data_IF_244345056525
#
_entry.id   IF_244345056525
#
_cell.length_a   1.000
_cell.length_b   1.000
_cell.length_c   1.000
_cell.angle_alpha   90.00
_cell.angle_beta   90.00
_cell.angle_gamma   90.00
#
_symmetry.space_group_name_H-M   'P 1'
#
loop_
_entity.id
_entity.type
_entity.pdbx_description
1 polymer ?
#
# COMPACT_ATOMS: atom_id res chain seq x y z
N UNK A 1 -15.56 -16.40 -3.83
CA UNK A 1 -16.95 -16.05 -4.57
C UNK A 1 -17.67 -16.25 -4.00
N UNK A 2 -18.33 -15.23 -3.86
CA UNK A 2 -20.09 -15.35 -2.91
C UNK A 2 -21.05 -15.19 -3.60
N UNK A 3 -22.04 -15.81 -3.28
CA UNK A 3 -23.65 -15.98 -3.69
C UNK A 3 -24.41 -15.62 -2.88
N UNK A 4 -25.25 -14.33 -2.82
CA UNK A 4 -26.75 -14.37 -1.94
C UNK A 4 -27.58 -14.58 -2.41
N UNK A 5 -28.56 -14.90 -1.51
CA UNK A 5 -29.97 -15.43 -2.79
C UNK A 5 -31.24 -15.45 -1.40
N UNK A 6 -30.93 -14.58 -0.22
CA UNK A 6 -31.66 -13.85 0.75
C UNK A 6 -31.70 -15.30 1.94
N UNK A 7 -31.03 -16.31 1.44
CA UNK A 7 -30.93 -16.61 3.27
C UNK A 7 -29.59 -16.53 3.75
N UNK A 8 -28.57 -15.47 3.62
CA UNK A 8 -27.17 -15.41 3.64
C UNK A 8 -26.30 -15.98 2.97
N UNK A 9 -25.08 -15.39 3.18
CA UNK A 9 -23.86 -15.67 1.28
C UNK A 9 -23.22 -16.99 1.80
N UNK A 10 -23.23 -18.02 0.51
CA UNK A 10 -22.57 -18.55 0.30
C UNK A 10 -21.08 -18.81 -0.35
N UNK A 11 -19.73 -18.64 0.67
CA UNK A 11 -18.80 -18.83 -0.02
C UNK A 11 -18.07 -20.06 -0.52
N UNK A 12 -17.12 -19.67 -1.47
CA UNK A 12 -15.91 -20.45 -1.89
C UNK A 12 -14.95 -19.57 -1.71
N UNK A 13 -13.70 -20.53 -1.76
CA UNK A 13 -12.18 -19.94 -1.87
C UNK A 13 -11.47 -20.74 -2.51
N UNK A 14 -10.48 -19.96 -3.16
CA UNK A 14 -9.45 -21.24 -4.26
C UNK A 14 -8.61 -19.85 -4.47
N UNK A 15 -7.30 -20.67 -4.00
CA UNK A 15 -6.01 -20.42 -4.41
C UNK A 15 -5.29 -19.58 -3.08
N UNK A 16 -4.18 -19.40 -3.17
CA UNK A 16 -3.02 -19.14 -1.88
C UNK A 16 -2.31 -18.36 -2.84
N UNK A 17 -1.89 -17.10 -2.05
CA UNK A 17 -0.72 -15.77 -2.35
C UNK A 17 -1.39 -15.47 -3.50
N UNK A 18 -2.33 -14.92 -3.79
CA UNK A 18 -2.99 -14.47 -5.41
C UNK A 18 -2.40 -12.86 -6.12
N UNK A 19 -1.76 -12.22 -4.82
CA UNK A 19 -1.36 -10.66 -4.75
C UNK A 19 0.27 -10.82 -5.12
N UNK A 20 0.61 -11.39 -5.94
CA UNK A 20 2.06 -11.63 -6.17
C UNK A 20 2.43 -10.81 -7.31
N UNK A 21 1.75 -9.72 -7.97
CA UNK A 21 1.60 -8.78 -8.89
C UNK A 21 1.86 -9.77 -10.05
N UNK A 22 0.97 -10.79 -10.76
CA UNK A 22 1.06 -11.96 -11.98
C UNK A 22 -0.13 -12.46 -11.83
N UNK A 23 -0.51 -12.06 -13.67
CA UNK A 23 -1.93 -13.01 -14.06
C UNK A 23 -1.97 -14.13 -13.34
N UNK A 24 -3.50 -14.14 -12.82
CA UNK A 24 -4.24 -15.58 -12.73
C UNK A 24 -5.41 -15.23 -13.11
N UNK A 25 -6.09 -16.57 -13.81
CA UNK A 25 -7.28 -17.31 -13.88
C UNK A 25 -8.41 -17.22 -13.32
N UNK A 26 -9.54 -16.54 -12.97
CA UNK A 26 -10.92 -17.01 -12.31
C UNK A 26 -11.63 -17.69 -13.19
N UNK A 27 -12.31 -18.61 -13.15
CA UNK A 27 -13.61 -18.77 -13.64
C UNK A 27 -14.02 -19.44 -12.60
N UNK A 28 -15.87 -19.10 -13.13
CA UNK A 28 -16.70 -19.35 -12.34
C UNK A 28 -18.03 -19.79 -12.89
N UNK A 29 -18.07 -21.36 -12.49
CA UNK A 29 -19.22 -21.96 -12.79
C UNK A 29 -20.33 -21.90 -11.92
N UNK A 30 -21.88 -21.55 -12.24
CA UNK A 30 -22.79 -21.84 -11.37
C UNK A 30 -23.83 -22.90 -12.38
N UNK A 31 -24.41 -24.23 -11.65
CA UNK A 31 -25.39 -24.45 -12.25
C UNK A 31 -26.24 -25.14 -11.22
N UNK A 32 -27.17 -24.48 -11.34
CA UNK A 32 -28.81 -24.27 -10.02
C UNK A 32 -27.94 -23.68 -8.46
N UNK A 33 -27.80 -25.37 -7.59
CA UNK A 33 -27.27 -25.13 -6.29
C UNK A 33 -25.57 -25.20 -6.52
N UNK A 34 -25.28 -26.07 -7.59
CA UNK A 34 -24.21 -26.54 -7.76
C UNK A 34 -23.26 -25.23 -7.88
N UNK A 35 -22.28 -24.62 -6.95
CA UNK A 35 -21.02 -24.05 -7.40
C UNK A 35 -19.73 -24.79 -7.62
N UNK A 36 -19.31 -24.32 -8.72
CA UNK A 36 -17.43 -24.00 -8.90
C UNK A 36 -16.71 -23.28 -9.26
N UNK A 37 -15.51 -22.87 -8.50
CA UNK A 37 -14.51 -22.00 -8.45
C UNK A 37 -13.35 -22.39 -8.81
N UNK A 38 -12.88 -22.35 -10.02
CA UNK A 38 -11.05 -22.62 -10.28
C UNK A 38 -10.35 -21.13 -10.55
N UNK A 39 -9.03 -21.18 -9.54
CA UNK A 39 -7.85 -20.38 -9.42
C UNK A 39 -7.12 -20.91 -10.34
N UNK A 40 -6.62 -20.83 -11.15
CA UNK A 40 -5.64 -21.26 -11.95
C UNK A 40 -5.89 -22.41 -12.42
N UNK A 41 -4.92 -23.70 -11.77
CA UNK A 41 -5.11 -25.17 -11.69
C UNK A 41 -5.80 -25.75 -10.71
N UNK A 42 -6.44 -24.44 -9.56
CA UNK A 42 -7.02 -24.82 -8.48
C UNK A 42 -8.42 -24.88 -8.40
N UNK A 43 -8.99 -26.38 -8.18
CA UNK A 43 -10.73 -26.08 -8.80
C UNK A 43 -11.41 -26.56 -6.99
N UNK A 44 -12.38 -25.53 -6.38
CA UNK A 44 -13.08 -26.14 -5.61
C UNK A 44 -14.08 -25.98 -5.47
N UNK A 45 -15.54 -27.22 -5.33
CA UNK A 45 -16.86 -27.45 -5.54
C UNK A 45 -17.92 -26.92 -4.36
N UNK A 46 -18.69 -26.77 -3.97
CA UNK A 46 -19.94 -26.46 -3.04
C UNK A 46 -21.22 -26.57 -3.87
N UNK A 47 -22.05 -26.67 -2.48
CA UNK A 47 -23.37 -26.85 -2.88
C UNK A 47 -24.41 -25.73 -1.95
N UNK A 48 -24.87 -24.75 -2.60
CA UNK A 48 -26.04 -24.09 -2.08
C UNK A 48 -26.88 -24.78 -0.82
N UNK A 49 -26.88 -24.13 0.54
CA UNK A 49 -28.15 -24.59 0.95
C UNK A 49 -29.35 -23.67 0.50
N UNK A 50 -30.32 -23.97 0.86
CA UNK A 50 -31.54 -23.23 0.85
C UNK A 50 -32.34 -23.92 -0.30
N UNK A 51 -33.08 -23.47 -0.72
CA UNK A 51 -34.15 -24.12 -2.37
C UNK A 51 -34.13 -22.58 -3.40
N UNK A 52 -33.94 -21.31 -3.39
CA UNK A 52 -33.51 -20.65 -4.48
C UNK A 52 -32.12 -21.23 -5.24
N UNK A 53 -32.40 -20.71 -6.09
CA UNK A 53 -31.13 -20.99 -6.98
C UNK A 53 -31.57 -19.87 -8.22
N UNK A 54 -32.59 -18.73 -8.29
CA UNK A 54 -32.16 -17.49 -8.83
C UNK A 54 -32.11 -16.46 -9.12
N UNK A 55 -31.16 -15.83 -9.52
CA UNK A 55 -30.31 -14.69 -9.48
C UNK A 55 -30.73 -13.78 -10.36
N UNK A 56 -31.14 -12.59 -9.82
CA UNK A 56 -31.78 -11.05 -10.48
C UNK A 56 -30.42 -10.47 -10.29
N UNK A 57 -30.05 -9.74 -10.75
CA UNK A 57 -28.97 -8.53 -11.34
C UNK A 57 -29.04 -7.68 -12.25
N UNK A 58 -29.08 -6.17 -12.24
CA UNK A 58 -29.21 -5.14 -13.22
C UNK A 58 -27.56 -4.79 -14.07
N UNK A 59 -26.57 -5.31 -13.51
CA UNK A 59 -25.06 -4.46 -13.56
C UNK A 59 -24.13 -5.62 -13.26
N UNK A 60 -23.17 -5.63 -13.93
CA UNK A 60 -22.13 -6.31 -13.92
C UNK A 60 -21.01 -5.42 -13.94
N UNK A 61 -20.31 -5.04 -12.34
CA UNK A 61 -19.35 -4.14 -11.79
C UNK A 61 -17.72 -4.76 -11.68
N UNK A 62 -16.99 -4.23 -12.32
CA UNK A 62 -15.98 -4.65 -11.86
C UNK A 62 -14.87 -3.80 -11.33
N UNK A 63 -14.43 -4.11 -10.35
CA UNK A 63 -12.96 -2.72 -9.34
C UNK A 63 -13.87 -2.50 -8.73
N UNK A 64 -15.13 -1.91 -8.26
CA UNK A 64 -16.15 -1.42 -7.74
C UNK A 64 -16.47 -2.22 -7.10
N UNK A 65 -18.04 -1.59 -6.28
CA UNK A 65 -19.20 -1.76 -5.85
C UNK A 65 -19.91 -0.57 -5.62
N UNK A 66 -21.08 -0.58 -6.39
CA UNK A 66 -22.10 0.67 -6.46
C UNK A 66 -22.96 0.68 -5.79
N UNK A 67 -23.79 -0.81 -5.52
CA UNK A 67 -24.91 -1.39 -5.27
C UNK A 67 -25.07 -1.65 -3.82
N UNK A 68 -25.37 -0.85 -2.51
CA UNK A 68 -24.99 -1.13 -1.53
C UNK A 68 -26.17 -1.58 -0.33
N UNK A 69 -27.47 -1.36 -0.45
CA UNK A 69 -28.99 -1.50 -0.28
C UNK A 69 -29.00 -2.48 0.40
N UNK A 70 -27.85 -3.68 0.29
CA UNK A 70 -28.63 -5.09 0.71
C UNK A 70 -27.16 -5.84 1.26
N UNK A 71 -26.12 -5.14 1.70
CA UNK A 71 -24.88 -5.70 1.86
C UNK A 71 -24.17 -4.87 2.72
N UNK A 72 -23.87 -5.45 4.28
CA UNK A 72 -23.38 -5.04 5.32
C UNK A 72 -21.89 -4.71 5.59
N UNK A 73 -21.09 -5.46 4.48
CA UNK A 73 -20.19 -4.99 4.22
C UNK A 73 -19.68 -5.10 2.60
N UNK A 74 -19.20 -3.78 2.51
CA UNK A 74 -18.26 -3.69 0.95
C UNK A 74 -17.21 -4.15 1.20
N UNK A 75 -16.39 -4.83 -0.35
CA UNK A 75 -15.66 -5.46 -0.65
C UNK A 75 -14.95 -4.00 -0.98
N UNK A 76 -13.47 -3.80 -0.50
CA UNK A 76 -12.51 -2.60 -1.18
C UNK A 76 -12.27 -2.67 -2.26
N UNK A 77 -12.39 -1.27 -3.09
CA UNK A 77 -11.54 -0.96 -4.61
C UNK A 77 -10.53 -1.92 -5.00
N UNK A 78 -10.68 -1.98 -6.18
CA UNK A 78 -9.63 -2.91 -6.67
C UNK A 78 -8.43 -1.91 -7.06
N UNK A 79 -7.28 -2.54 -7.03
CA UNK A 79 -5.95 -1.68 -7.74
C UNK A 79 -5.58 -2.70 -8.39
N UNK A 80 -5.30 -2.92 -9.67
CA UNK A 80 -4.79 -3.92 -10.38
C UNK A 80 -5.36 -3.85 -11.92
N UNK A 81 -5.16 -5.14 -12.86
CA UNK A 81 -5.48 -4.53 -13.97
C UNK A 81 -6.55 -6.26 -13.80
N UNK A 82 -7.20 -5.92 -14.95
CA UNK A 82 -8.50 -6.81 -15.80
C UNK A 82 -8.31 -7.20 -16.91
N UNK A 83 -8.58 -8.27 -17.31
CA UNK A 83 -8.73 -8.87 -18.68
C UNK A 83 -9.56 -10.23 -19.09
N UNK A 84 -10.20 -9.95 -19.98
CA UNK A 84 -11.12 -11.16 -20.46
C UNK A 84 -12.06 -11.74 -19.82
N UNK A 85 -12.77 -10.39 -19.30
CA UNK A 85 -14.20 -10.82 -18.75
C UNK A 85 -14.58 -11.25 -19.48
N UNK A 86 -15.42 -12.67 -19.28
CA UNK A 86 -16.45 -13.16 -19.73
C UNK A 86 -17.58 -13.67 -19.07
N UNK A 87 -18.57 -13.07 -19.17
CA UNK A 87 -20.09 -13.34 -18.97
C UNK A 87 -21.10 -14.25 -19.64
N UNK A 88 -21.11 -15.27 -19.09
CA UNK A 88 -21.54 -16.28 -20.50
C UNK A 88 -21.75 -16.05 -21.42
N UNK A 89 -20.52 -15.72 -22.12
CA UNK A 89 -20.30 -16.18 -23.06
C UNK A 89 -19.72 -14.71 -23.75
N UNK A 90 -20.43 -13.56 -23.23
CA UNK A 90 -20.11 -12.65 -23.34
C UNK A 90 -18.74 -11.72 -23.28
N UNK A 91 -17.77 -11.42 -23.98
CA UNK A 91 -16.58 -10.55 -23.51
C UNK A 91 -16.60 -9.31 -22.86
N UNK A 92 -17.26 -8.55 -22.11
CA UNK A 92 -17.80 -7.54 -22.22
C UNK A 92 -16.67 -6.12 -22.01
N UNK A 93 -15.49 -6.46 -21.57
CA UNK A 93 -14.47 -5.63 -21.57
C UNK A 93 -13.79 -5.23 -23.19
N UNK A 94 -14.05 -6.35 -24.20
CA UNK A 94 -13.36 -6.24 -25.23
C UNK A 94 -14.49 -5.02 -25.73
N UNK A 95 -16.02 -5.87 -26.26
CA UNK A 95 -17.00 -5.20 -26.64
C UNK A 95 -17.30 -3.42 -25.95
N UNK A 96 -16.75 -3.49 -24.82
CA UNK A 96 -16.93 -1.92 -24.22
C UNK A 96 -15.55 -0.72 -25.19
N UNK A 97 -14.75 -1.49 -24.63
CA UNK A 97 -13.39 -0.99 -25.70
C UNK A 97 -14.24 -0.59 -26.92
N UNK A 98 -14.54 -1.77 -27.99
CA UNK A 98 -14.38 -1.26 -29.32
C UNK A 98 -15.51 -0.22 -29.29
N UNK A 99 -16.38 -0.61 -28.31
CA UNK A 99 -17.61 0.66 -28.58
C UNK A 99 -19.24 -0.17 -29.40
N UNK A 100 -19.11 -1.82 -28.72
CA UNK A 100 -19.99 -2.67 -29.82
C UNK A 100 -21.50 -2.73 -28.30
N UNK A 101 -20.96 -1.81 -27.59
CA UNK A 101 -22.30 -2.00 -26.60
C UNK A 101 -22.08 -0.35 -26.06
N UNK A 102 -23.37 0.23 -25.92
CA UNK A 102 -23.80 1.42 -25.31
C UNK A 102 -23.94 1.91 -24.19
N UNK A 103 -24.08 0.77 -23.33
CA UNK A 103 -24.20 0.67 -22.18
C UNK A 103 -22.92 0.44 -21.14
N UNK A 104 -21.99 0.71 -21.72
CA UNK A 104 -20.36 0.22 -20.80
C UNK A 104 -20.71 1.71 -20.13
N UNK A 105 -20.29 1.90 -18.75
CA UNK A 105 -20.07 3.05 -17.90
C UNK A 105 -18.61 2.71 -16.90
N UNK A 106 -17.79 3.49 -17.88
CA UNK A 106 -16.29 3.30 -17.44
C UNK A 106 -15.32 4.54 -16.34
N UNK A 107 -14.53 4.41 -15.29
CA UNK A 107 -13.89 5.41 -15.11
C UNK A 107 -12.48 4.61 -15.10
N UNK A 108 -12.37 3.50 -15.72
CA UNK A 108 -10.89 3.14 -15.33
C UNK A 108 -10.70 3.53 -16.85
N UNK A 109 -9.01 3.03 -17.23
CA UNK A 109 -8.57 3.23 -18.38
C UNK A 109 -8.13 1.80 -19.10
N UNK A 110 -8.08 1.83 -20.66
CA UNK A 110 -7.61 0.56 -21.12
C UNK A 110 -6.01 0.93 -21.28
N UNK A 111 -5.17 -0.64 -21.41
CA UNK A 111 -3.83 -1.03 -21.52
C UNK A 111 -3.24 -0.78 -20.04
N UNK A 112 -2.01 -1.80 -20.50
CA UNK A 112 -1.16 -2.00 -19.13
C UNK A 112 -0.58 -0.90 -18.58
N UNK A 113 -0.04 -0.76 -17.71
CA UNK A 113 0.65 0.50 -16.83
C UNK A 113 1.13 0.79 -15.80
N UNK A 114 1.98 1.16 -14.77
CA UNK A 114 2.47 0.59 -13.83
C UNK A 114 1.27 2.04 -12.90
N UNK A 115 0.92 1.22 -11.74
CA UNK A 115 -0.10 1.69 -10.76
C UNK A 115 0.06 2.87 -9.55
N UNK A 116 0.24 4.17 -9.77
CA UNK A 116 0.25 4.58 -8.34
C UNK A 116 -1.01 5.15 -7.99
N UNK A 117 -1.53 4.43 -7.27
CA UNK A 117 -3.31 5.16 -6.14
C UNK A 117 -3.35 6.03 -5.22
N UNK A 118 -4.13 7.12 -5.64
CA UNK A 118 -4.02 8.39 -4.83
C UNK A 118 -2.81 8.78 -4.04
N UNK A 119 -1.74 9.07 -4.78
CA UNK A 119 -0.24 9.58 -3.91
C UNK A 119 -0.83 10.68 -2.95
N UNK A 120 -0.16 10.98 -2.06
CA UNK A 120 0.06 11.75 -0.77
C UNK A 120 1.19 12.32 -0.54
N UNK A 121 1.56 13.49 -0.56
CA UNK A 121 3.16 13.87 -0.01
C UNK A 121 2.86 14.32 1.32
N UNK A 122 4.06 14.20 2.26
CA UNK A 122 4.59 15.07 3.58
C UNK A 122 5.78 15.05 3.34
N UNK A 123 5.16 16.75 3.38
CA UNK A 123 6.12 17.67 2.95
C UNK A 123 7.41 18.49 3.75
N UNK A 124 7.19 17.93 4.97
CA UNK A 124 7.99 18.18 6.05
C UNK A 124 8.08 16.96 7.03
N UNK A 125 9.20 16.62 7.77
CA UNK A 125 9.48 15.61 8.42
C UNK A 125 8.67 15.48 10.15
N UNK A 126 7.74 16.69 10.17
CA UNK A 126 7.18 17.18 11.47
C UNK A 126 5.63 16.85 10.78
N UNK A 127 5.17 16.56 9.41
CA UNK A 127 3.83 16.16 8.95
C UNK A 127 3.18 14.50 8.99
N UNK A 128 2.08 14.32 9.75
CA UNK A 128 1.60 12.89 9.93
C UNK A 128 0.21 12.92 9.84
N UNK A 129 -0.06 11.70 9.59
CA UNK A 129 -2.04 11.55 9.74
C UNK A 129 -1.49 10.61 10.55
N UNK A 130 -3.23 10.50 11.50
CA UNK A 130 -3.65 9.64 12.38
C UNK A 130 -4.90 9.00 11.50
N UNK A 131 -4.70 7.95 12.19
CA UNK A 131 -5.78 6.92 11.10
C UNK A 131 -6.59 6.21 12.47
N UNK A 132 -7.54 5.14 12.23
CA UNK A 132 -8.11 4.01 12.97
C UNK A 132 -6.60 3.13 13.04
N UNK A 133 -7.21 2.69 14.24
CA UNK A 133 -6.21 1.47 14.30
C UNK A 133 -6.32 0.25 13.50
N UNK A 134 -4.94 -0.14 13.17
CA UNK A 134 -4.84 -1.51 12.26
C UNK A 134 -5.39 -2.85 12.34
N UNK A 135 -5.91 -3.52 12.46
CA UNK A 135 -7.11 -4.63 11.72
C UNK A 135 -6.16 -5.75 11.73
N UNK A 136 -4.69 -6.17 12.50
CA UNK A 136 -3.97 -7.55 12.04
C UNK A 136 -4.04 -8.40 13.44
N UNK A 137 -5.00 -8.98 13.92
CA UNK A 137 -4.60 -9.63 14.66
C UNK A 137 -4.27 -10.82 14.44
N UNK A 138 -4.67 -11.45 13.58
CA UNK A 138 -4.72 -13.27 13.19
C UNK A 138 -3.37 -13.24 12.48
N UNK A 139 -3.75 -12.65 11.40
CA UNK A 139 -2.41 -12.47 9.77
C UNK A 139 -2.58 -10.66 9.37
N UNK A 140 -1.77 -10.20 8.61
CA UNK A 140 -1.11 -9.19 8.12
C UNK A 140 -0.57 -8.97 7.05
N UNK A 141 -1.23 -7.88 5.96
CA UNK A 141 -0.30 -7.82 5.08
C UNK A 141 -1.02 -6.28 4.84
N UNK A 142 0.17 -5.66 4.51
CA UNK A 142 0.37 -4.22 4.28
C UNK A 142 0.99 -4.44 3.04
N UNK A 143 0.69 -3.41 2.49
CA UNK A 143 0.93 -2.49 0.95
C UNK A 143 1.23 -1.21 0.82
N UNK A 144 2.63 -1.03 0.33
CA UNK A 144 1.95 0.76 0.12
C UNK A 144 2.98 0.96 -1.02
N UNK A 145 3.49 2.17 -1.50
CA UNK A 145 4.09 2.37 -2.09
C UNK A 145 5.04 3.96 -1.81
N UNK A 146 6.10 3.76 -1.53
CA UNK A 146 6.82 5.33 -1.16
C UNK A 146 7.68 5.93 -2.25
N UNK A 147 8.09 7.25 -2.34
CA UNK A 147 9.07 7.59 -3.11
C UNK A 147 9.54 8.78 -2.23
N UNK A 148 10.44 9.17 -2.58
CA UNK A 148 11.65 10.16 -1.55
C UNK A 148 12.93 10.42 -1.79
N UNK A 149 13.45 11.54 -1.17
CA UNK A 149 14.83 12.02 -1.68
C UNK A 149 15.65 11.73 -0.55
N UNK A 150 14.78 11.59 1.00
CA UNK A 150 15.42 11.47 2.48
C UNK A 150 15.86 9.91 3.04
N UNK A 151 16.97 9.90 3.27
CA UNK A 151 17.63 8.84 3.53
C UNK A 151 16.34 8.09 4.73
N UNK A 152 16.04 9.24 6.16
CA UNK A 152 15.20 8.54 7.02
C UNK A 152 14.30 8.80 7.52
N UNK A 153 13.41 8.11 7.92
CA UNK A 153 12.25 8.71 8.44
C UNK A 153 10.79 7.84 8.75
N UNK A 154 10.55 8.24 9.77
CA UNK A 154 9.31 6.87 10.61
C UNK A 154 8.22 7.13 9.56
N UNK A 155 7.71 5.90 8.68
CA UNK A 155 6.25 5.96 7.60
C UNK A 155 5.25 4.90 8.17
N UNK A 156 5.54 4.45 8.81
CA UNK A 156 4.00 3.50 10.09
C UNK A 156 4.52 3.91 11.23
N UNK A 157 3.81 3.64 12.59
CA UNK A 157 4.04 3.42 13.30
C UNK A 157 1.97 3.11 13.96
N UNK A 158 2.09 1.87 15.16
CA UNK A 158 1.35 1.67 15.57
C UNK A 158 1.69 0.65 16.82
N UNK A 159 1.26 1.86 18.23
CA UNK A 159 1.48 0.68 19.22
C UNK A 159 0.33 -0.56 19.57
N UNK A 160 0.47 -0.96 20.47
CA UNK A 160 -0.30 -1.85 20.84
C UNK A 160 -0.55 -2.71 22.88
N UNK A 161 -1.12 -3.21 23.25
CA UNK A 161 -1.21 -3.70 24.06
C UNK A 161 -0.15 -3.71 24.89
N UNK A 162 0.50 -3.66 26.62
CA UNK A 162 1.46 -4.00 26.66
C UNK A 162 3.02 -3.74 26.07
N UNK A 163 4.17 -4.44 25.36
CA UNK A 163 4.97 -4.25 24.62
C UNK A 163 4.75 -4.47 23.11
N UNK A 164 3.37 -4.62 22.79
CA UNK A 164 3.32 -4.76 21.13
C UNK A 164 3.30 -3.77 20.33
N UNK A 165 3.77 -3.77 19.09
CA UNK A 165 3.55 -2.66 18.18
C UNK A 165 4.59 -2.95 16.84
N UNK A 166 4.09 -2.09 15.70
CA UNK A 166 4.42 -2.48 14.29
C UNK A 166 5.10 -1.15 14.11
N UNK A 167 6.21 -1.45 13.31
CA UNK A 167 7.17 -0.06 12.74
C UNK A 167 7.58 0.02 11.34
N UNK A 168 7.48 0.78 10.63
CA UNK A 168 7.91 0.33 9.08
C UNK A 168 8.96 2.06 9.22
N UNK A 169 10.07 1.78 8.70
CA UNK A 169 10.74 3.23 8.99
C UNK A 169 11.65 2.83 8.02
N UNK A 170 12.14 4.09 7.02
CA UNK A 170 13.33 4.82 6.36
C UNK A 170 14.89 4.51 7.47
N UNK A 171 15.75 3.92 6.88
CA UNK A 171 16.86 4.28 7.95
C UNK A 171 18.56 4.12 6.86
N UNK A 172 19.12 5.05 7.28
CA UNK A 172 20.15 5.06 5.96
C UNK A 172 19.52 4.90 4.61
N UNK A 173 18.10 4.93 4.09
CA UNK A 173 17.38 4.29 2.59
C UNK A 173 17.07 2.99 2.51
N UNK A 174 17.36 2.08 3.72
CA UNK A 174 17.06 1.13 3.50
C UNK A 174 15.75 0.94 4.28
N UNK A 175 14.64 0.25 3.79
CA UNK A 175 13.47 0.20 4.35
C UNK A 175 13.35 -1.12 5.78
N UNK A 176 13.16 -0.67 7.10
CA UNK A 176 12.79 -1.43 8.12
C UNK A 176 12.10 -1.57 8.88
N UNK A 177 11.43 -3.13 8.77
CA UNK A 177 9.95 -3.13 9.65
C UNK A 177 10.29 -3.95 11.10
N UNK A 178 10.26 -3.10 11.99
CA UNK A 178 10.61 -3.21 13.52
C UNK A 178 9.01 -3.50 14.12
N UNK A 179 9.14 -4.94 14.75
CA UNK A 179 7.98 -5.10 15.71
C UNK A 179 7.70 -6.08 17.21
N UNK A 180 7.44 -6.16 17.86
CA UNK A 180 6.85 -6.52 18.76
C UNK A 180 5.30 -7.48 18.99
N UNK A 181 5.82 -8.13 19.55
CA UNK A 181 4.38 -9.70 19.86
C UNK A 181 4.28 -10.14 20.96
N UNK A 182 4.92 -9.25 22.18
CA UNK A 182 4.98 -9.93 23.82
C UNK A 182 6.26 -10.63 24.08
N UNK A 183 6.94 -10.77 22.63
CA UNK A 183 8.60 -11.75 22.89
C UNK A 183 9.91 -10.65 22.88
N UNK A 184 9.68 -9.38 22.78
CA UNK A 184 10.77 -8.41 22.71
C UNK A 184 10.71 -8.19 21.16
N UNK A 185 11.41 -6.92 20.74
CA UNK A 185 11.84 -6.41 19.23
C UNK A 185 12.21 -6.75 18.60
N UNK A 186 11.62 -7.24 17.57
CA UNK A 186 12.60 -7.92 16.09
C UNK A 186 12.35 -6.84 14.98
N UNK A 187 13.76 -6.56 13.93
CA UNK A 187 13.85 -5.87 13.02
C UNK A 187 13.92 -7.05 11.55
N UNK A 188 13.66 -6.41 11.31
CA UNK A 188 13.74 -7.04 9.37
C UNK A 188 14.19 -5.67 8.75
N UNK A 189 15.26 -5.94 8.29
CA UNK A 189 16.08 -5.33 6.79
C UNK A 189 15.23 -5.45 5.67
N UNK A 190 14.95 -4.75 4.96
CA UNK A 190 14.48 -4.74 3.22
C UNK A 190 15.45 -5.13 2.50
N UNK A 191 15.16 -6.14 1.61
CA UNK A 191 16.81 -6.44 0.21
C UNK A 191 16.46 -5.34 -0.54
N UNK A 192 17.73 -4.56 -0.71
CA UNK A 192 18.06 -3.80 -1.61
C UNK A 192 19.38 -3.55 -2.24
N UNK A 193 19.80 -3.84 -3.63
CA UNK A 193 21.45 -3.37 -3.72
C UNK A 193 21.61 -2.11 -2.93
N UNK A 194 20.88 -1.06 -3.12
CA UNK A 194 20.80 0.56 -3.23
C UNK A 194 20.10 1.24 -2.41
N UNK A 195 20.48 2.15 -1.34
CA UNK A 195 19.45 3.13 -0.96
C UNK A 195 18.15 3.03 -1.86
N UNK A 196 17.12 3.62 -1.06
CA UNK A 196 15.49 3.23 -1.91
C UNK A 196 15.60 4.84 -1.86
N UNK A 197 16.11 5.98 -1.34
CA UNK A 197 15.79 7.45 -1.37
C UNK A 197 16.23 7.99 -2.69
N UNK A 198 16.31 7.54 -3.53
CA UNK A 198 16.28 7.71 -4.84
C UNK A 198 15.47 8.70 -5.95
N UNK A 199 14.44 9.39 -5.39
CA UNK A 199 13.75 10.02 -5.84
C UNK A 199 12.90 8.70 -6.69
N UNK A 200 12.65 7.77 -6.88
CA UNK A 200 11.54 6.77 -7.82
C UNK A 200 10.62 6.46 -6.79
N UNK A 201 9.53 5.38 -7.23
CA UNK A 201 8.88 4.64 -6.96
C UNK A 201 8.95 3.48 -6.33
N UNK A 202 9.03 3.35 -5.26
CA UNK A 202 9.32 2.04 -4.52
C UNK A 202 8.52 0.61 -3.84
N UNK A 203 8.14 -0.71 -4.00
CA UNK A 203 6.99 -1.33 -3.31
C UNK A 203 7.61 -1.79 -2.55
N UNK A 204 6.59 -1.56 -1.08
CA UNK A 204 6.80 -2.54 0.02
C UNK A 204 5.69 -2.88 0.38
N UNK A 205 5.99 -4.92 0.14
CA UNK A 205 4.63 -5.77 1.17
C UNK A 205 5.52 -5.79 2.41
N UNK A 206 4.33 -5.94 3.69
CA UNK A 206 5.07 -6.02 5.13
C UNK A 206 3.48 -7.20 5.04
N UNK A 207 3.92 -8.57 5.43
CA UNK A 207 2.69 -8.99 5.88
C UNK A 207 3.36 -10.25 7.13
N UNK A 208 2.47 -10.70 7.32
CA UNK A 208 2.52 -12.29 8.32
C UNK A 208 1.62 -13.27 8.36
N UNK A 209 2.04 -14.32 8.42
CA UNK A 209 0.88 -15.55 7.91
C UNK A 209 0.41 -16.07 9.54
N UNK A 210 -0.49 -16.60 9.89
CA UNK A 210 -1.09 -17.42 10.74
C UNK A 210 -0.03 -18.28 11.28
N UNK A 211 1.14 -18.55 11.30
CA UNK A 211 2.57 -19.66 11.40
C UNK A 211 3.67 -18.83 11.85
N UNK A 212 2.95 -17.37 11.77
CA UNK A 212 3.81 -16.23 12.30
C UNK A 212 5.72 -16.04 11.82
N UNK A 213 5.16 -16.34 10.10
CA UNK A 213 6.02 -16.05 9.10
C UNK A 213 6.11 -14.84 8.64
N UNK A 214 6.63 -13.97 8.86
CA UNK A 214 6.57 -12.26 8.77
C UNK A 214 7.56 -12.43 7.32
N UNK A 215 6.92 -11.50 6.28
CA UNK A 215 8.03 -11.24 5.47
C UNK A 215 7.74 -9.62 4.74
N UNK A 216 8.44 -9.42 4.41
CA UNK A 216 9.25 -8.17 3.89
C UNK A 216 9.71 -7.93 2.40
N UNK A 217 8.53 -7.86 1.78
CA UNK A 217 9.18 -7.37 -0.04
C UNK A 217 9.66 -6.00 -0.14
N UNK A 218 10.76 -5.76 -1.03
CA UNK A 218 10.92 -4.80 -1.72
C UNK A 218 11.33 -4.58 -3.03
N UNK A 219 10.50 -4.01 -3.84
CA UNK A 219 10.30 -4.20 -5.24
C UNK A 219 10.39 -6.26 -5.43
N UNK A 220 11.05 -6.29 -6.11
CA UNK A 220 10.77 -7.67 -6.53
C UNK A 220 11.47 -8.61 -5.29
N UNK A 221 12.57 -8.15 -4.62
CA UNK A 221 13.36 -8.71 -3.31
C UNK A 221 12.46 -8.78 -2.12
N UNK A 222 12.77 -10.09 -1.78
CA UNK A 222 12.04 -10.76 -0.34
C UNK A 222 12.43 -11.44 0.31
N UNK A 223 12.42 -10.90 2.04
CA UNK A 223 12.73 -11.18 3.13
C UNK A 223 12.37 -12.38 4.07
N UNK A 224 11.95 -13.22 4.37
CA UNK A 224 11.51 -13.79 5.26
C UNK A 224 12.16 -14.30 6.88
N UNK A 225 11.07 -13.63 7.91
CA UNK A 225 11.25 -14.66 9.79
C UNK A 225 10.78 -15.26 10.18
N UNK A 226 11.07 -15.91 10.69
CA UNK A 226 10.21 -16.50 11.32
C UNK A 226 10.18 -15.75 12.89
N UNK A 227 9.31 -15.46 13.96
CA UNK A 227 8.96 -15.45 15.11
C UNK A 227 8.62 -16.20 16.51
N UNK A 228 8.88 -16.44 17.35
CA UNK A 228 8.88 -17.22 18.39
C UNK A 228 7.74 -16.04 19.40
N UNK A 229 6.89 -15.45 18.81
CA UNK A 229 5.99 -14.55 19.88
C UNK A 229 4.57 -14.81 19.41
N UNK A 230 3.79 -14.17 20.19
CA UNK A 230 2.12 -14.23 20.44
C UNK A 230 1.89 -14.70 19.03
N UNK A 231 0.75 -15.51 18.51
CA UNK A 231 0.27 -15.68 17.41
C UNK A 231 0.09 -14.29 17.06
N UNK A 232 -1.34 -13.90 18.01
CA UNK A 232 -2.23 -12.28 17.76
C UNK A 232 -0.95 -10.96 18.06
N UNK A 233 -1.51 -10.20 17.21
CA UNK A 233 -0.40 -8.56 17.10
C UNK A 233 -2.18 -7.42 18.26
N UNK A 234 -2.48 -7.68 19.42
CA UNK A 234 -3.20 -6.83 20.03
C UNK A 234 -2.79 -5.35 19.65
N UNK A 235 -3.16 -4.79 18.72
CA UNK A 235 -2.64 -3.46 18.36
C UNK A 235 -3.82 -2.26 18.76
N UNK A 236 -3.50 -1.49 19.30
CA UNK A 236 -4.64 -0.42 20.27
C UNK A 236 -3.88 1.17 19.83
N UNK A 237 -4.79 2.57 20.07
CA UNK A 237 -4.67 3.36 19.88
C UNK A 237 -4.79 3.53 18.19
N UNK A 238 -4.29 4.85 17.82
CA UNK A 238 -4.31 5.59 16.39
C UNK A 238 -2.97 5.10 15.83
N UNK A 239 -3.32 4.72 13.96
CA UNK A 239 -2.51 3.97 13.27
C UNK A 239 -1.92 5.27 12.74
N UNK A 240 -0.67 5.54 13.18
CA UNK A 240 0.33 6.89 12.55
C UNK A 240 0.82 6.59 11.28
N UNK A 241 0.94 7.47 10.41
CA UNK A 241 1.32 7.51 9.18
C UNK A 241 2.04 8.60 9.09
N UNK A 242 3.39 8.55 7.98
CA UNK A 242 4.17 9.31 7.90
C UNK A 242 5.38 10.47 9.40
N UNK A 243 4.64 9.65 10.31
CA UNK A 243 5.55 10.31 11.57
C UNK A 243 4.77 10.23 13.10
N UNK A 244 4.78 10.68 13.75
CA UNK A 244 4.14 11.05 15.16
C UNK A 244 4.47 12.21 15.60
N UNK A 245 3.30 12.41 17.04
CA UNK A 245 3.72 13.51 17.49
C UNK A 245 5.16 13.55 18.01
N UNK A 246 6.00 14.92 18.38
CA UNK A 246 7.43 15.35 18.68
C UNK A 246 7.82 14.50 20.09
N UNK A 247 6.57 14.57 20.86
CA UNK A 247 7.60 13.76 22.20
C UNK A 247 7.36 12.50 22.26
N UNK A 248 6.43 12.08 21.12
CA UNK A 248 6.49 10.06 20.89
C UNK A 248 7.86 9.88 20.18
N UNK A 249 8.70 10.28 20.13
CA UNK A 249 10.10 9.96 18.55
C UNK A 249 10.91 9.87 20.62
N UNK A 250 10.70 10.71 21.41
CA UNK A 250 11.61 10.29 22.73
C UNK A 250 11.48 8.72 23.25
N UNK A 251 9.77 8.60 23.06
CA UNK A 251 9.76 6.90 23.84
C UNK A 251 9.65 5.79 22.84
N UNK A 252 9.61 6.21 21.74
CA UNK A 252 9.90 4.96 20.78
C UNK A 252 10.43 3.77 21.12
N UNK A 253 10.42 2.10 20.79
CA UNK A 253 11.18 1.30 21.55
C UNK A 253 12.53 1.56 20.78
N UNK A 254 13.74 0.96 21.82
CA UNK A 254 15.17 1.58 21.44
C UNK A 254 15.69 0.86 19.88
N UNK A 255 15.25 0.08 19.41
CA UNK A 255 15.47 -0.55 17.84
C UNK A 255 15.12 0.07 16.91
N UNK A 256 14.20 1.23 17.18
CA UNK A 256 13.54 2.14 16.11
C UNK A 256 14.22 2.91 15.66
N UNK A 257 15.07 3.74 15.03
CA UNK A 257 15.97 4.47 14.59
C UNK A 257 14.94 5.91 14.40
N UNK A 258 14.57 5.85 13.59
CA UNK A 258 14.08 7.06 13.49
C UNK A 258 13.53 8.15 14.76
N UNK A 259 13.91 9.27 14.19
CA UNK A 259 13.40 10.66 15.33
C UNK A 259 12.80 11.91 14.60
N UNK A 260 12.34 11.75 13.58
CA UNK A 260 11.89 12.01 12.92
C UNK A 260 10.96 11.79 11.77
N UNK A 261 9.75 11.85 11.22
CA UNK A 261 8.45 11.87 10.16
C UNK A 261 9.61 11.79 8.99
N UNK A 262 8.72 10.53 8.22
CA UNK A 262 8.66 10.76 6.78
C UNK A 262 8.53 11.80 6.19
N UNK A 263 9.57 11.90 4.93
CA UNK A 263 9.27 13.46 4.12
C UNK A 263 9.41 12.67 2.75
N UNK A 264 8.36 12.86 2.09
CA UNK A 264 8.18 11.33 0.62
C UNK A 264 6.55 11.79 0.25
N UNK A 265 6.43 11.28 -0.80
CA UNK A 265 4.91 10.29 -0.80
C UNK A 265 4.76 8.98 -0.95
N UNK A 266 3.56 8.88 0.14
CA UNK A 266 3.14 7.03 -0.36
C UNK A 266 1.81 7.06 -0.86
N UNK A 267 1.95 6.23 -1.75
CA UNK A 267 0.74 5.73 -2.81
C UNK A 267 0.43 4.37 -2.28
N UNK A 268 -0.93 4.55 -3.30
CA UNK A 268 -1.38 2.65 -2.86
C UNK A 268 -1.45 2.19 -1.98
N UNK A 269 -1.73 2.77 -0.87
CA UNK A 269 -1.82 2.34 0.22
C UNK A 269 -2.82 1.07 0.97
N UNK A 270 -2.76 0.00 1.13
CA UNK A 270 -3.57 -1.05 1.53
C UNK A 270 -3.27 -1.55 2.85
N UNK A 271 -3.88 -1.73 4.15
CA UNK A 271 -3.98 -1.75 5.45
C UNK A 271 -4.52 -2.90 6.01
N UNK A 272 -4.22 -4.03 5.49
CA UNK A 272 -4.81 -5.38 5.27
C UNK A 272 -5.93 -5.60 4.85
N UNK A 273 -6.04 -5.39 3.71
CA UNK A 273 -7.43 -5.42 2.66
C UNK A 273 -8.04 -3.91 3.04
N UNK A 274 -8.09 -2.85 3.69
CA UNK A 274 -8.58 -1.85 3.58
C UNK A 274 -7.59 -0.72 3.01
N UNK A 275 -8.35 0.30 2.09
CA UNK A 275 -7.77 1.12 1.43
C UNK A 275 -8.22 2.20 1.85
N UNK A 276 -7.41 3.18 2.34
CA UNK A 276 -7.78 4.30 3.28
C UNK A 276 -8.10 5.42 2.23
N UNK A 277 -8.62 6.61 2.22
CA UNK A 277 -8.23 7.76 1.45
C UNK A 277 -7.42 8.15 2.48
N UNK A 278 -5.98 8.56 2.63
CA UNK A 278 -5.36 8.90 3.50
C UNK A 278 -6.09 10.35 4.34
N UNK A 279 -6.07 10.90 3.66
CA UNK A 279 -6.36 12.51 4.20
C UNK A 279 -8.21 12.18 4.19
N UNK A 280 -8.84 12.01 3.69
CA UNK A 280 -10.29 12.04 4.29
C UNK A 280 -10.33 11.31 5.36
N UNK A 281 -10.05 10.03 5.33
CA UNK A 281 -10.08 8.84 6.58
C UNK A 281 -9.31 9.43 8.01
N UNK A 282 -8.58 10.27 7.78
CA UNK A 282 -7.55 10.64 8.99
C UNK A 282 -8.48 11.23 9.84
N UNK A 283 -8.06 11.08 10.99
CA UNK A 283 -8.33 11.43 12.32
C UNK A 283 -7.83 12.71 12.69
N UNK A 284 -6.66 12.75 12.32
CA UNK A 284 -5.57 14.00 12.92
C UNK A 284 -4.50 13.99 11.68
N UNK A 285 -4.85 15.11 11.23
CA UNK A 285 -3.84 15.81 9.91
C UNK A 285 -3.03 17.25 10.66
N UNK A 286 -1.91 16.68 10.35
CA UNK A 286 -0.94 17.56 11.19
C UNK A 286 0.27 17.75 10.14
N UNK A 287 0.71 19.58 10.22
CA UNK A 287 1.93 19.81 9.09
C UNK A 287 1.24 19.98 7.68
N UNK A 288 2.16 20.04 7.01
CA UNK A 288 2.21 19.73 5.78
C UNK A 288 1.17 18.67 4.54
N UNK A 289 0.09 17.60 4.65
CA UNK A 289 0.37 16.43 4.40
C UNK A 289 -0.59 16.81 2.61
N UNK A 290 -0.51 16.64 1.35
CA UNK A 290 -1.20 17.56 0.38
C UNK A 290 -1.11 15.96 -0.44
N UNK A 291 -2.67 15.85 -1.54
CA UNK A 291 -3.07 15.00 -2.28
C UNK A 291 -1.76 15.20 -3.42
N UNK A 292 -1.95 14.17 -4.51
CA UNK A 292 -0.90 13.91 -5.60
C UNK A 292 0.95 13.90 -5.05
N UNK A 293 1.78 13.52 -6.17
CA UNK A 293 3.17 13.54 -5.69
C UNK A 293 3.86 14.10 -7.30
N UNK A 294 4.11 15.45 -6.88
CA UNK A 294 4.89 16.53 -8.03
C UNK A 294 6.70 16.16 -7.28
N UNK A 295 6.58 15.18 -6.51
CA UNK A 295 8.13 15.19 -5.79
C UNK A 295 8.47 15.76 -5.22
N UNK A 296 10.43 16.59 -5.51
CA UNK A 296 10.65 17.60 -4.79
C UNK A 296 10.09 18.82 -5.53
N UNK A 297 10.17 19.85 -4.84
CA UNK A 297 9.56 21.27 -4.95
C UNK A 297 10.70 22.29 -6.08
N UNK A 298 12.23 21.70 -6.11
CA UNK A 298 12.71 22.00 -7.30
C UNK A 298 13.49 20.63 -7.70
N UNK A 299 14.17 20.79 -8.98
CA UNK A 299 14.74 19.73 -9.22
C UNK A 299 16.06 20.22 -9.87
N UNK A 300 17.28 19.46 -9.52
CA UNK A 300 18.11 20.05 -10.03
C UNK A 300 18.81 19.67 -11.45
N UNK A 301 18.98 21.16 -12.02
CA UNK A 301 19.21 21.19 -13.32
C UNK A 301 20.57 21.31 -14.00
N UNK A 302 21.00 21.30 -14.78
CA UNK A 302 22.18 21.50 -15.60
C UNK A 302 23.09 23.64 -15.30
N UNK A 303 22.03 23.91 -14.96
CA UNK A 303 22.18 25.75 -14.60
C UNK A 303 21.67 25.55 -12.93
N UNK A 304 21.61 24.76 -12.36
CA UNK A 304 20.68 25.00 -10.73
C UNK A 304 21.73 25.41 -10.09
N UNK A 305 23.33 25.14 -10.28
CA UNK A 305 24.79 25.57 -9.73
C UNK A 305 25.85 26.38 -10.70
N UNK A 306 26.15 27.43 -10.33
CA UNK A 306 26.90 28.26 -11.03
C UNK A 306 28.63 27.44 -10.75
N UNK A 307 29.21 27.88 -11.62
CA UNK A 307 30.72 27.45 -11.45
C UNK A 307 31.47 26.30 -10.71
N UNK A 308 30.71 25.37 -11.86
CA UNK A 308 30.61 23.37 -11.55
C UNK A 308 30.56 23.20 -10.53
N UNK A 309 29.62 23.89 -9.38
CA UNK A 309 28.86 23.21 -8.14
C UNK A 309 28.32 22.12 -8.51
N UNK A 310 28.48 21.33 -7.61
CA UNK A 310 27.88 20.30 -7.78
C UNK A 310 26.24 20.30 -7.27
N UNK A 311 25.21 19.91 -7.93
CA UNK A 311 23.77 20.03 -7.55
C UNK A 311 23.50 18.66 -7.09
N UNK A 312 22.96 19.14 -5.44
CA UNK A 312 22.69 17.74 -5.13
C UNK A 312 21.23 17.98 -4.57
N UNK A 313 20.47 16.88 -5.23
CA UNK A 313 18.60 16.95 -4.73
C UNK A 313 18.19 17.04 -2.94
N UNK A 314 17.26 17.41 -2.91
CA UNK A 314 16.22 17.40 -1.61
C UNK A 314 15.44 17.38 -1.88
N UNK A 315 14.23 17.00 -1.11
CA UNK A 315 12.70 17.03 -1.01
C UNK A 315 12.46 18.68 -1.17
N UNK A 316 12.95 19.14 -0.11
CA UNK A 316 12.42 20.70 -0.23
C UNK A 316 13.13 21.43 -1.41
N UNK A 317 13.66 21.29 -2.19
CA UNK A 317 14.37 21.36 -3.20
C UNK A 317 15.29 21.11 -3.40
N UNK A 318 17.02 21.89 -4.07
CA UNK A 318 18.15 21.45 -4.07
C UNK A 318 19.29 22.41 -3.12
N UNK A 319 20.49 22.15 -2.87
CA UNK A 319 21.16 23.00 -2.46
C UNK A 319 22.68 22.40 -3.45
N UNK A 320 23.78 23.13 -3.60
CA UNK A 320 24.93 23.28 -4.04
C UNK A 320 26.24 23.15 -3.50
N UNK A 321 26.65 22.01 -3.38
CA UNK A 321 28.02 21.83 -2.83
C UNK A 321 29.51 22.56 -3.92
N UNK A 322 29.37 23.25 -3.02
CA UNK A 322 30.62 24.58 -3.65
C UNK A 322 32.11 24.56 -3.16
N UNK A 323 32.52 23.23 -2.28
CA UNK A 323 33.81 23.46 -2.07
C UNK A 323 34.62 22.85 -2.76
N UNK A 324 34.65 22.53 -3.76
CA UNK A 324 35.46 22.47 -5.60
C UNK A 324 35.75 23.25 -6.23
N UNK A 325 35.18 24.36 -5.68
CA UNK A 325 34.65 26.03 -5.96
C UNK A 325 35.43 27.08 -5.68
N UNK A 326 35.54 28.19 -6.48
CA UNK A 326 36.15 29.32 -6.04
C UNK A 326 35.32 30.32 -5.62
N UNK A 327 33.98 29.50 -5.56
CA UNK A 327 32.37 30.35 -5.06
C UNK A 327 32.32 29.88 -3.89
N UNK A 328 31.65 30.69 -3.41
CA UNK A 328 30.48 30.32 -2.18
C UNK A 328 28.91 30.49 -2.66
N UNK A 329 28.19 30.88 -1.48
CA UNK A 329 26.79 30.94 -1.63
C UNK A 329 25.93 29.59 -1.82
N UNK A 330 24.54 29.98 -2.04
CA UNK A 330 23.40 28.79 -1.85
C UNK A 330 23.48 28.19 -3.63
N UNK A 331 24.30 28.75 -4.71
CA UNK A 331 24.13 29.01 -5.68
C UNK A 331 25.22 28.47 -6.16
N UNK A 332 26.75 28.68 -5.27
CA UNK A 332 27.91 28.91 -6.25
C UNK A 332 28.24 30.17 -6.69
N UNK A 333 28.04 31.31 -6.85
CA UNK A 333 28.14 32.35 -7.32
C UNK A 333 28.46 33.62 -6.47
N UNK A 334 28.43 33.13 -5.00
CA UNK A 334 29.40 34.55 -4.38
C UNK A 334 30.54 34.30 -4.49
N UNK A 335 31.37 35.82 -4.59
CA UNK A 335 32.97 35.54 -4.98
C UNK A 335 33.47 34.75 -2.86
N UNK A 336 34.34 34.28 -3.13
CA UNK A 336 34.75 34.21 -1.54
C UNK A 336 36.24 35.08 -1.43
#
# INVERSE_FOLDING_TARGET
>A
MTVALGKGPEILFAGQKLNDNEWHAVKVVRRGKSLQLSVDNVTVEGQMTGAHTRLEFHNIETGIMTERRFISVVPSNFIGHLQGLTFNGLPYLDQCKNGDISYCELNARFGMRHIIADPVTFRTKGSYLALATLQAYASMHLFFQFKTTTPEGLMLFNSGDGSDFIVVELVKGYVHYVFDLGNGPSLMKGNSDKPLNDNQWHNVVVSRDANNAHTLKIDSRTVTQHSNGARNLDLKGELYIGGVTKNMYSNLPKLIASRDGYQGCLASVDLNGRLPDLIADALHRVGQVERGCDGPSTTCTEESCYHQGVCLQQWEGFTCDCTMTSYGGSFCNDRK
#
